data_IF_306190308246
#
_entry.id   IF_306190308246
#
_cell.length_a   1.000
_cell.length_b   1.000
_cell.length_c   1.000
_cell.angle_alpha   90.00
_cell.angle_beta   90.00
_cell.angle_gamma   90.00
#
_symmetry.space_group_name_H-M   'P 1'
#
loop_
_entity.id
_entity.type
_entity.pdbx_description
1 polymer ?
#
# COMPACT_ATOMS: atom_id res chain seq x y z
N UNK A 1 8.51 -12.04 -3.38
CA UNK A 1 7.97 -13.40 -2.70
C UNK A 1 7.42 -13.01 -1.74
N UNK A 2 6.36 -13.76 -1.13
CA UNK A 2 5.72 -13.72 -0.29
C UNK A 2 5.69 -14.93 0.92
N UNK A 3 4.99 -14.80 2.34
CA UNK A 3 5.01 -15.64 2.91
C UNK A 3 3.46 -16.46 3.09
N UNK A 4 3.40 -17.97 3.10
CA UNK A 4 1.94 -18.77 3.00
C UNK A 4 2.05 -19.50 4.42
N UNK A 5 0.85 -19.02 4.32
CA UNK A 5 -0.02 -19.99 5.58
C UNK A 5 -0.05 -21.32 4.91
N UNK A 6 -0.43 -22.09 6.06
CA UNK A 6 -0.74 -24.02 6.04
C UNK A 6 -1.77 -24.17 4.44
N UNK A 7 -3.34 -23.41 4.55
CA UNK A 7 -4.40 -22.98 3.59
C UNK A 7 -3.80 -22.51 2.40
N UNK A 8 -2.43 -21.95 2.41
CA UNK A 8 -1.68 -21.39 0.48
C UNK A 8 -1.77 -19.92 0.33
N UNK A 9 -2.51 -19.48 1.37
CA UNK A 9 -3.38 -18.47 1.33
C UNK A 9 -1.32 -17.34 1.52
N UNK A 10 -1.38 -15.88 0.77
CA UNK A 10 -0.65 -15.19 1.71
C UNK A 10 -0.60 -15.13 3.06
N UNK A 11 0.53 -14.80 3.76
CA UNK A 11 0.72 -14.26 5.44
C UNK A 11 0.71 -12.19 5.15
N UNK A 12 0.34 -11.86 6.31
CA UNK A 12 0.66 -10.28 6.59
C UNK A 12 2.21 -10.14 6.03
N UNK A 13 2.81 -8.96 5.39
CA UNK A 13 3.87 -8.58 5.07
C UNK A 13 4.88 -8.63 5.91
N UNK A 14 4.30 -8.26 7.24
CA UNK A 14 5.19 -8.26 8.72
C UNK A 14 5.72 -10.13 8.81
N UNK A 15 4.73 -10.39 8.37
CA UNK A 15 5.50 -12.61 8.48
C UNK A 15 7.03 -12.35 8.05
N UNK A 16 6.92 -11.90 6.52
CA UNK A 16 8.09 -12.35 6.12
C UNK A 16 9.36 -11.28 5.84
N UNK A 17 8.68 -9.97 6.61
CA UNK A 17 9.70 -9.30 7.45
C UNK A 17 10.87 -10.05 8.51
N UNK A 18 10.33 -11.23 9.30
CA UNK A 18 10.80 -11.59 10.26
C UNK A 18 12.21 -12.43 9.49
N UNK A 19 12.02 -13.02 8.20
CA UNK A 19 13.43 -13.85 7.32
C UNK A 19 14.53 -12.39 7.09
N UNK A 20 14.22 -11.21 6.76
CA UNK A 20 14.93 -10.09 6.55
C UNK A 20 15.99 -10.13 7.74
N UNK A 21 15.52 -10.14 9.04
CA UNK A 21 16.68 -9.54 10.10
C UNK A 21 17.64 -10.56 10.83
N UNK A 22 17.39 -11.73 10.35
CA UNK A 22 17.93 -13.28 11.00
C UNK A 22 19.17 -13.76 9.67
N UNK A 23 20.75 -13.51 10.25
CA UNK A 23 21.84 -14.33 9.09
C UNK A 23 22.00 -15.27 10.23
N UNK A 24 21.41 -15.97 11.07
CA UNK A 24 21.58 -17.63 11.36
C UNK A 24 20.54 -18.21 11.46
N UNK A 25 20.49 -19.81 11.43
CA UNK A 25 19.65 -20.78 11.72
C UNK A 25 18.54 -20.43 10.63
N UNK A 26 19.07 -20.42 9.00
CA UNK A 26 18.45 -20.35 7.77
C UNK A 26 16.87 -21.51 7.82
N UNK A 27 17.24 -23.12 7.82
CA UNK A 27 16.96 -23.70 7.75
C UNK A 27 15.97 -24.39 8.31
N UNK A 28 15.73 -23.53 9.96
CA UNK A 28 14.71 -23.49 10.91
C UNK A 28 13.54 -22.32 10.33
N UNK A 29 14.10 -21.34 9.97
CA UNK A 29 13.15 -20.44 9.25
C UNK A 29 12.68 -20.43 8.02
N UNK A 30 13.17 -21.40 7.22
CA UNK A 30 12.66 -21.60 6.18
C UNK A 30 11.43 -23.26 6.28
N UNK A 31 11.13 -23.34 7.35
CA UNK A 31 10.53 -24.37 7.64
C UNK A 31 9.25 -23.82 8.42
N UNK A 32 9.94 -22.28 9.74
CA UNK A 32 8.52 -21.37 10.62
C UNK A 32 7.74 -20.80 9.64
N UNK A 33 8.38 -20.07 8.32
CA UNK A 33 7.90 -18.87 7.65
C UNK A 33 7.75 -19.66 6.37
N UNK A 34 7.38 -20.35 5.82
CA UNK A 34 7.00 -20.83 4.08
C UNK A 34 6.63 -19.56 3.04
N UNK A 35 7.85 -19.35 2.08
CA UNK A 35 7.60 -18.18 1.46
C UNK A 35 7.73 -19.26 0.25
N UNK A 36 6.87 -18.31 -0.71
CA UNK A 36 6.88 -18.29 -2.59
C UNK A 36 7.46 -17.27 -3.50
N UNK A 37 7.90 -17.46 -4.57
CA UNK A 37 8.25 -16.53 -5.41
C UNK A 37 7.45 -16.68 -6.26
N UNK A 38 6.80 -15.28 -6.49
CA UNK A 38 5.94 -15.13 -7.95
C UNK A 38 7.20 -14.18 -8.76
N UNK A 39 7.27 -14.44 -9.93
CA UNK A 39 8.08 -13.70 -10.63
C UNK A 39 7.23 -12.76 -11.91
N UNK A 40 7.62 -11.64 -11.77
CA UNK A 40 6.63 -10.66 -12.88
C UNK A 40 7.65 -9.52 -13.84
N UNK A 41 8.73 -9.71 -13.69
CA UNK A 41 9.66 -9.04 -15.23
C UNK A 41 10.75 -9.73 -14.79
N UNK A 42 11.44 -9.53 -16.19
CA UNK A 42 12.47 -10.01 -16.25
C UNK A 42 13.84 -8.69 -17.00
N UNK A 43 14.88 -8.30 -16.50
CA UNK A 43 15.33 -6.93 -16.59
C UNK A 43 16.65 -7.07 -17.29
N UNK A 44 16.94 -8.68 -17.56
CA UNK A 44 18.37 -8.74 -17.87
C UNK A 44 18.69 -10.31 -18.17
N UNK A 45 18.77 -10.39 -19.27
CA UNK A 45 19.46 -12.23 -19.52
C UNK A 45 20.38 -11.66 -20.61
N UNK A 46 21.48 -12.76 -20.25
CA UNK A 46 22.20 -13.53 -21.91
C UNK A 46 22.90 -12.38 -21.61
N UNK A 47 23.88 -11.39 -21.24
CA UNK A 47 24.59 -10.26 -21.25
C UNK A 47 23.61 -9.05 -21.73
N UNK A 48 22.68 -9.26 -21.66
CA UNK A 48 21.49 -7.96 -22.52
C UNK A 48 21.22 -7.73 -21.28
N UNK A 49 20.64 -6.04 -21.16
CA UNK A 49 19.60 -5.23 -20.84
C UNK A 49 18.66 -5.47 -21.71
N UNK A 50 17.58 -5.40 -20.57
CA UNK A 50 15.62 -5.09 -21.72
C UNK A 50 14.95 -4.42 -20.58
N UNK A 51 15.89 -3.09 -19.92
CA UNK A 51 15.29 -1.98 -19.59
C UNK A 51 14.41 -0.87 -20.41
N UNK A 52 15.20 -0.97 -22.04
CA UNK A 52 13.89 -0.30 -22.78
C UNK A 52 13.24 -1.20 -23.69
N UNK A 53 13.02 -2.26 -23.09
CA UNK A 53 12.43 -3.28 -24.27
C UNK A 53 10.58 -3.50 -23.39
N UNK A 54 9.73 -3.41 -24.59
CA UNK A 54 8.11 -3.47 -24.16
C UNK A 54 7.94 -4.59 -23.16
N UNK A 55 7.30 -4.49 -22.10
CA UNK A 55 6.95 -5.26 -21.04
C UNK A 55 6.21 -6.89 -21.56
N UNK A 56 5.92 -6.72 -22.60
CA UNK A 56 5.14 -7.61 -23.32
C UNK A 56 6.59 -8.88 -23.83
N UNK A 57 7.40 -8.25 -24.51
CA UNK A 57 8.22 -8.79 -24.58
C UNK A 57 8.82 -9.53 -23.51
N UNK A 58 9.45 -8.47 -22.50
CA UNK A 58 10.23 -9.28 -21.09
C UNK A 58 9.24 -10.20 -20.25
N UNK A 59 8.29 -9.94 -20.48
CA UNK A 59 7.49 -11.23 -20.04
C UNK A 59 7.00 -12.51 -20.48
N UNK A 60 7.02 -12.49 -21.78
CA UNK A 60 7.14 -13.44 -23.09
C UNK A 60 8.21 -14.25 -22.68
N UNK A 61 9.51 -13.29 -22.58
CA UNK A 61 10.91 -14.09 -22.72
C UNK A 61 10.68 -14.93 -20.85
N UNK A 62 10.28 -14.02 -19.98
CA UNK A 62 10.37 -14.78 -18.31
C UNK A 62 9.77 -15.84 -18.45
N UNK A 63 8.59 -15.70 -19.44
CA UNK A 63 7.19 -17.22 -19.49
C UNK A 63 8.37 -18.38 -19.95
N UNK A 64 9.18 -18.19 -20.90
CA UNK A 64 9.91 -19.26 -21.55
C UNK A 64 11.08 -20.21 -20.88
N UNK A 65 11.66 -19.49 -20.11
CA UNK A 65 12.76 -19.43 -19.25
C UNK A 65 12.91 -19.85 -18.04
N UNK A 66 11.42 -19.81 -17.47
CA UNK A 66 10.91 -19.97 -15.68
C UNK A 66 9.58 -21.23 -15.71
N UNK A 67 9.88 -22.09 -14.43
CA UNK A 67 8.72 -22.56 -14.26
C UNK A 67 7.56 -21.66 -14.18
N UNK A 68 6.14 -22.25 -14.83
CA UNK A 68 5.31 -21.73 -14.70
C UNK A 68 4.70 -21.23 -13.75
N UNK A 69 4.94 -22.25 -12.24
CA UNK A 69 4.89 -22.02 -11.06
C UNK A 69 5.07 -21.24 -10.50
N UNK A 70 6.32 -20.38 -10.62
CA UNK A 70 6.68 -19.46 -10.21
C UNK A 70 6.66 -18.12 -10.67
N UNK A 71 5.74 -18.23 -11.70
CA UNK A 71 5.20 -16.60 -12.51
C UNK A 71 4.02 -16.17 -11.57
N UNK A 72 3.79 -15.15 -11.32
CA UNK A 72 2.45 -14.25 -11.39
C UNK A 72 1.54 -14.47 -12.04
N UNK A 73 0.55 -14.96 -11.72
CA UNK A 73 -0.54 -14.96 -12.54
C UNK A 73 -0.71 -13.77 -13.26
N UNK A 74 -1.49 -13.55 -14.72
CA UNK A 74 -1.75 -12.63 -15.76
C UNK A 74 -3.02 -12.83 -16.10
N UNK A 75 -3.55 -11.58 -16.55
CA UNK A 75 -4.41 -11.15 -17.70
C UNK A 75 -4.57 -9.91 -18.71
N UNK A 76 -4.49 -10.20 -19.91
CA UNK A 76 -4.18 -9.31 -20.48
C UNK A 76 -5.57 -8.98 -21.33
N UNK A 77 -6.18 -7.96 -21.30
CA UNK A 77 -7.60 -7.92 -21.13
C UNK A 77 -7.84 -6.32 -21.60
N UNK A 78 -8.99 -6.09 -22.60
CA UNK A 78 -9.47 -4.60 -22.61
C UNK A 78 -10.99 -4.58 -22.24
N UNK A 79 -11.28 -5.44 -21.30
CA UNK A 79 -12.74 -5.50 -20.76
C UNK A 79 -12.60 -5.69 -19.38
N UNK A 80 -13.14 -4.43 -18.60
CA UNK A 80 -13.64 -4.20 -17.53
C UNK A 80 -14.06 -5.24 -16.65
N UNK A 81 -15.19 -5.91 -17.41
CA UNK A 81 -15.44 -7.10 -16.19
C UNK A 81 -14.45 -8.10 -15.81
N UNK A 82 -14.01 -8.39 -17.14
CA UNK A 82 -12.88 -9.39 -16.86
C UNK A 82 -11.76 -9.18 -16.01
N UNK A 83 -11.22 -7.93 -16.06
CA UNK A 83 -10.45 -7.41 -14.90
C UNK A 83 -10.63 -6.84 -13.19
N UNK A 84 -12.30 -7.24 -13.32
CA UNK A 84 -12.87 -6.61 -12.11
C UNK A 84 -13.13 -8.25 -11.25
N UNK A 85 -13.33 -9.37 -12.18
CA UNK A 85 -13.41 -11.06 -11.55
C UNK A 85 -11.87 -11.40 -11.79
N UNK A 86 -10.89 -11.13 -12.18
CA UNK A 86 -9.83 -11.35 -12.03
C UNK A 86 -9.25 -10.61 -10.50
N UNK A 87 -9.65 -9.35 -10.21
CA UNK A 87 -9.32 -8.51 -8.98
C UNK A 87 -10.14 -9.36 -7.64
N UNK A 88 -11.67 -9.76 -8.28
CA UNK A 88 -12.17 -10.44 -6.91
C UNK A 88 -11.36 -11.88 -6.52
N UNK A 89 -10.84 -12.52 -7.59
CA UNK A 89 -10.41 -13.88 -7.54
C UNK A 89 -9.00 -13.50 -6.48
N UNK A 90 -8.08 -12.35 -7.29
CA UNK A 90 -7.05 -12.15 -6.31
C UNK A 90 -6.91 -11.83 -4.81
N UNK A 91 -8.18 -10.98 -4.96
CA UNK A 91 -8.44 -10.32 -3.31
C UNK A 91 -8.86 -12.00 -2.32
N UNK A 92 -9.82 -12.61 -3.12
CA UNK A 92 -10.50 -14.50 -2.69
C UNK A 92 -9.32 -15.11 -1.70
N UNK A 93 -8.15 -15.10 -2.84
CA UNK A 93 -6.65 -15.73 -2.81
C UNK A 93 -6.09 -14.73 -1.47
N UNK A 94 -6.26 -14.17 -0.60
CA UNK A 94 -5.93 -13.44 0.02
C UNK A 94 -4.96 -12.06 -0.15
N UNK A 95 -4.43 -12.10 -1.97
CA UNK A 95 -3.76 -11.17 -2.32
C UNK A 95 -4.17 -9.62 -1.74
N UNK A 96 -3.43 -8.29 -2.22
CA UNK A 96 -4.14 -7.00 -2.01
C UNK A 96 -4.14 -6.13 -2.87
N UNK A 97 -4.87 -6.88 -4.65
CA UNK A 97 -4.93 -6.59 -5.41
C UNK A 97 -4.27 -6.60 -6.37
N UNK A 98 -4.44 -5.93 -7.76
CA UNK A 98 -3.99 -6.17 -8.96
C UNK A 98 -2.67 -5.15 -9.27
N UNK A 99 -1.36 -5.51 -9.95
CA UNK A 99 -1.14 -4.78 -10.82
C UNK A 99 -1.50 -5.08 -12.28
N UNK A 100 -1.78 -3.36 -12.57
CA UNK A 100 -2.15 -3.02 -13.90
C UNK A 100 -0.71 -1.93 -14.87
N UNK A 101 -0.32 -3.04 -16.22
CA UNK A 101 0.89 -2.68 -16.51
C UNK A 101 0.80 -2.21 -18.04
N UNK A 102 1.13 -0.81 -18.71
CA UNK A 102 1.10 -0.98 -19.87
C UNK A 102 2.36 -2.20 -20.95
N UNK A 103 1.51 -2.48 -21.84
CA UNK A 103 2.39 -3.70 -22.61
C UNK A 103 3.47 -3.53 -23.39
N UNK A 104 3.30 -2.38 -23.59
CA UNK A 104 4.45 -1.24 -24.32
C UNK A 104 5.54 -0.38 -23.72
N UNK A 105 4.85 -0.45 -22.61
CA UNK A 105 6.24 0.08 -21.55
C UNK A 105 7.82 0.02 -21.20
N UNK A 106 8.58 0.41 -21.07
CA UNK A 106 9.78 -0.17 -20.93
C UNK A 106 10.02 -0.08 -19.19
N UNK A 107 10.89 -0.83 -18.54
CA UNK A 107 10.95 -0.36 -17.35
C UNK A 107 11.69 0.55 -16.92
N UNK A 108 10.95 1.26 -16.13
CA UNK A 108 11.82 2.74 -15.25
C UNK A 108 12.25 3.30 -14.26
N UNK A 109 13.94 2.42 -13.52
CA UNK A 109 14.62 2.32 -12.82
C UNK A 109 13.85 3.52 -11.72
N UNK A 110 13.56 3.40 -10.67
CA UNK A 110 13.36 4.79 -9.41
C UNK A 110 12.43 5.33 -10.08
N UNK A 111 11.40 5.64 -10.72
CA UNK A 111 10.37 6.42 -11.32
C UNK A 111 9.37 5.60 -10.87
N UNK A 112 8.47 6.38 -10.08
CA UNK A 112 7.30 6.43 -10.20
C UNK A 112 6.14 6.94 -11.26
N UNK A 113 6.23 6.02 -12.67
CA UNK A 113 5.77 5.99 -13.80
C UNK A 113 4.20 5.86 -13.84
N UNK A 114 3.44 6.25 -15.13
CA UNK A 114 2.24 6.15 -14.96
C UNK A 114 2.22 4.43 -15.95
N UNK A 115 3.01 4.01 -15.83
CA UNK A 115 3.23 2.54 -16.84
C UNK A 115 2.30 1.70 -16.11
N UNK A 116 2.70 1.65 -14.57
CA UNK A 116 2.32 0.48 -13.83
C UNK A 116 1.20 1.21 -12.72
N UNK A 117 0.00 0.50 -12.37
CA UNK A 117 -0.94 1.40 -11.63
C UNK A 117 -1.22 -0.01 -10.64
N UNK A 118 -1.08 0.16 -9.05
CA UNK A 118 -1.93 -0.69 -8.33
C UNK A 118 -3.40 -0.38 -8.18
N UNK A 119 -4.13 -1.49 -8.39
CA UNK A 119 -5.73 -0.96 -8.17
C UNK A 119 -6.16 -1.82 -7.17
N UNK A 120 -6.21 -1.82 -6.06
CA UNK A 120 -6.88 -2.32 -5.26
C UNK A 120 -8.01 -1.67 -4.13
N UNK A 121 -8.71 -2.66 -3.70
CA UNK A 121 -10.09 -1.80 -2.87
C UNK A 121 -9.61 -1.11 -1.80
N UNK A 122 -10.05 0.04 -1.11
CA UNK A 122 -9.96 0.98 -0.01
C UNK A 122 -11.18 0.29 0.89
N UNK A 123 -10.96 0.29 1.82
CA UNK A 123 -12.41 0.52 3.11
C UNK A 123 -11.91 1.75 3.33
N UNK A 124 -13.13 2.23 3.78
CA UNK A 124 -12.98 3.52 4.20
C UNK A 124 -13.41 3.52 5.50
N UNK A 125 -13.19 4.45 6.53
CA UNK A 125 -13.89 4.41 8.09
C UNK A 125 -13.82 5.98 8.36
N UNK A 126 -14.78 6.50 8.86
CA UNK A 126 -15.11 7.55 9.27
C UNK A 126 -14.65 7.44 10.94
N UNK A 127 -13.63 8.43 11.13
CA UNK A 127 -12.71 8.22 12.50
C UNK A 127 -13.05 9.71 12.73
N UNK A 128 -12.74 9.73 13.94
CA UNK A 128 -12.64 11.35 14.77
C UNK A 128 -11.28 11.99 15.02
N UNK A 129 -11.03 13.30 14.64
CA UNK A 129 -9.89 14.34 14.50
C UNK A 129 -9.88 14.42 16.04
N UNK A 130 -8.69 13.94 16.95
CA UNK A 130 -8.58 14.30 18.53
C UNK A 130 -7.29 15.30 18.57
N UNK A 131 -6.71 15.09 17.94
CA UNK A 131 -5.43 16.09 17.76
C UNK A 131 -4.98 16.25 16.42
N UNK A 132 -4.01 16.98 16.41
CA UNK A 132 -3.35 17.17 14.69
C UNK A 132 -1.73 18.00 15.14
N UNK A 133 -0.86 17.36 14.87
CA UNK A 133 0.58 17.64 14.49
C UNK A 133 0.99 18.95 13.53
N UNK A 134 1.71 19.78 14.12
CA UNK A 134 2.30 20.74 13.00
C UNK A 134 3.43 20.01 12.07
N UNK A 135 2.85 20.73 10.72
CA UNK A 135 3.98 20.37 9.71
C UNK A 135 4.90 20.55 9.63
N UNK A 136 6.23 20.37 9.09
CA UNK A 136 7.58 20.64 8.81
C UNK A 136 7.95 20.60 7.02
N UNK A 137 9.14 21.52 6.81
CA UNK A 137 9.27 21.89 5.62
C UNK A 137 8.23 22.45 4.89
N UNK A 138 7.75 21.88 3.68
CA UNK A 138 6.78 22.29 3.02
C UNK A 138 5.47 23.04 3.58
N UNK A 139 5.07 21.78 4.61
CA UNK A 139 3.95 21.79 5.52
C UNK A 139 3.89 22.72 6.67
N UNK A 140 4.74 23.10 6.71
CA UNK A 140 4.94 24.57 7.51
C UNK A 140 3.82 25.04 8.11
N UNK A 141 3.27 25.37 9.08
CA UNK A 141 2.26 26.49 9.17
C UNK A 141 1.31 25.62 9.02
N UNK A 142 1.24 24.51 8.76
CA UNK A 142 -0.27 23.35 8.38
C UNK A 142 -0.53 22.62 9.43
N UNK A 143 -1.39 22.42 10.35
CA UNK A 143 -1.51 20.87 11.12
C UNK A 143 -1.83 19.72 9.90
N UNK A 144 -0.92 19.28 9.83
CA UNK A 144 -0.66 18.13 8.84
C UNK A 144 -1.06 16.52 8.88
N UNK A 145 -0.93 16.08 9.98
CA UNK A 145 -0.68 15.00 10.71
C UNK A 145 -1.76 14.60 11.54
N UNK A 146 -3.10 14.25 11.61
CA UNK A 146 -4.50 13.86 12.00
C UNK A 146 -3.82 12.68 12.78
N UNK A 147 -4.36 12.68 14.38
CA UNK A 147 -4.59 11.73 15.28
C UNK A 147 -5.77 11.08 15.18
N UNK A 148 -6.12 9.96 14.22
CA UNK A 148 -7.58 9.43 14.39
C UNK A 148 -7.79 8.43 15.61
N UNK A 149 -9.24 8.94 15.87
CA UNK A 149 -10.08 7.78 16.67
C UNK A 149 -11.33 7.21 16.27
N UNK A 150 -11.59 5.93 16.75
CA UNK A 150 -13.05 5.22 16.57
C UNK A 150 -13.80 5.41 17.72
N UNK A 151 -14.55 5.53 18.14
CA UNK A 151 -15.66 5.37 19.05
C UNK A 151 -16.11 4.11 19.15
N UNK A 152 -16.12 3.97 20.94
CA UNK A 152 -16.88 2.03 21.18
C UNK A 152 -18.29 2.95 21.43
N UNK A 153 -19.10 2.04 20.75
CA UNK A 153 -20.41 2.17 20.85
C UNK A 153 -21.29 1.79 22.52
N UNK A 154 -19.97 1.19 23.07
CA UNK A 154 -21.09 0.47 24.26
C UNK A 154 -20.64 1.55 25.37
N UNK A 155 -19.34 1.96 25.59
CA UNK A 155 -18.59 2.61 26.39
C UNK A 155 -18.87 4.47 25.96
N UNK A 156 -19.23 4.27 24.47
CA UNK A 156 -18.76 5.96 24.17
C UNK A 156 -17.25 6.36 24.06
N UNK A 157 -16.54 5.86 24.33
CA UNK A 157 -15.06 5.99 24.60
C UNK A 157 -14.60 6.04 23.58
N UNK A 158 -13.32 7.43 23.25
CA UNK A 158 -12.55 7.43 21.63
C UNK A 158 -11.17 6.78 21.94
N UNK A 159 -10.88 5.78 20.98
CA UNK A 159 -9.77 4.95 21.14
C UNK A 159 -8.87 5.84 19.65
N UNK A 160 -7.82 5.50 19.82
CA UNK A 160 -7.17 6.23 18.84
C UNK A 160 -6.58 4.87 17.70
N UNK A 161 -6.85 5.04 16.65
CA UNK A 161 -6.48 4.02 16.25
C UNK A 161 -5.00 4.26 15.22
N UNK A 162 -4.66 5.67 14.56
CA UNK A 162 -3.61 6.00 14.14
C UNK A 162 -3.58 7.32 13.54
N UNK A 163 -2.54 7.57 12.59
CA UNK A 163 -2.42 8.79 12.33
C UNK A 163 -2.78 9.04 11.02
N UNK A 164 -3.26 10.10 10.03
CA UNK A 164 -3.01 10.22 8.47
C UNK A 164 -2.30 11.58 7.99
N UNK A 165 -1.88 11.91 7.17
CA UNK A 165 -1.21 12.85 7.04
C UNK A 165 -0.93 12.90 5.30
N UNK A 166 -1.65 11.93 4.65
CA UNK A 166 -1.62 11.98 2.92
C UNK A 166 -3.04 12.13 2.43
N UNK A 167 -3.18 12.37 1.60
CA UNK A 167 -4.58 12.64 0.69
C UNK A 167 -5.03 14.18 0.64
N UNK A 168 -5.07 15.37 0.92
CA UNK A 168 -5.61 16.56 0.88
C UNK A 168 -4.58 17.47 0.19
N UNK A 169 -5.20 18.32 -0.52
CA UNK A 169 -4.77 19.17 -1.60
C UNK A 169 -4.46 20.45 -0.46
N UNK A 170 -3.89 21.18 -0.59
CA UNK A 170 -3.14 22.59 -0.59
C UNK A 170 -4.43 23.76 0.23
N UNK A 171 -5.37 23.46 -0.46
CA UNK A 171 -6.81 24.33 0.18
C UNK A 171 -7.40 23.51 1.19
N UNK A 172 -7.37 22.18 1.20
CA UNK A 172 -7.89 21.64 2.58
C UNK A 172 -7.36 21.55 3.13
N UNK A 173 -5.83 21.60 3.48
CA UNK A 173 -4.52 21.61 4.68
C UNK A 173 -5.19 22.66 5.66
N UNK A 174 -5.01 23.77 4.26
CA UNK A 174 -5.50 25.14 4.86
C UNK A 174 -6.69 25.35 5.61
N UNK A 175 -8.03 24.81 5.03
CA UNK A 175 -9.01 24.73 5.65
C UNK A 175 -9.35 23.91 6.84
N UNK A 176 -8.68 22.53 6.90
CA UNK A 176 -8.93 21.68 8.46
C UNK A 176 -7.34 22.53 9.32
N UNK A 177 -6.96 23.38 8.87
CA UNK A 177 -6.06 23.77 9.84
C UNK A 177 -6.77 24.94 10.79
N UNK A 178 -7.44 25.79 9.90
CA UNK A 178 -8.28 26.58 10.44
C UNK A 178 -9.46 26.51 11.70
N UNK A 179 -10.36 24.97 10.94
CA UNK A 179 -11.23 24.33 11.48
C UNK A 179 -10.58 24.00 12.95
N UNK A 180 -9.25 23.01 12.70
CA UNK A 180 -9.01 22.48 14.20
C UNK A 180 -8.26 23.42 15.23
N UNK A 181 -8.05 24.51 14.45
CA UNK A 181 -8.21 25.87 15.85
C UNK A 181 -8.64 26.37 16.41
N UNK A 182 -9.93 26.36 15.93
CA UNK A 182 -11.39 26.91 16.60
C UNK A 182 -11.79 25.86 17.21
N UNK A 183 -11.61 24.63 16.96
CA UNK A 183 -11.80 23.32 17.73
C UNK A 183 -10.78 23.52 19.16
N UNK A 184 -9.27 24.33 18.99
CA UNK A 184 -8.51 23.60 19.69
C UNK A 184 -8.78 23.37 21.04
N UNK A 185 -8.38 23.03 22.45
CA UNK A 185 -8.66 22.63 23.59
C UNK A 185 -7.53 23.31 24.17
N UNK A 186 -6.42 22.52 23.84
CA UNK A 186 -5.23 22.57 24.34
C UNK A 186 -3.77 22.14 23.04
N UNK A 187 -2.77 23.18 23.66
CA UNK A 187 -1.41 22.76 22.61
C UNK A 187 -0.13 22.55 23.24
N UNK A 188 0.72 21.76 22.57
CA UNK A 188 2.23 21.77 22.98
C UNK A 188 3.04 22.57 21.87
N UNK A 189 3.90 22.25 21.96
CA UNK A 189 4.95 23.25 21.11
C UNK A 189 4.63 22.14 19.14
N UNK A 190 3.89 20.94 19.70
CA UNK A 190 4.37 20.16 18.20
C UNK A 190 3.00 19.90 17.95
N UNK A 191 1.49 19.82 18.79
CA UNK A 191 0.63 19.22 18.55
C UNK A 191 -0.86 19.87 19.31
N UNK A 192 -1.57 20.04 18.42
CA UNK A 192 -3.00 21.10 18.81
C UNK A 192 -3.99 19.74 19.21
N UNK A 193 -4.23 19.43 20.50
CA UNK A 193 -5.59 19.08 20.80
C UNK A 193 -6.98 19.70 20.72
N UNK A 194 -7.64 18.54 20.01
CA UNK A 194 -9.30 19.40 20.11
C UNK A 194 -10.24 18.70 20.23
N UNK A 195 -11.15 19.26 20.53
CA UNK A 195 -12.57 18.99 20.87
C UNK A 195 -12.57 17.49 19.72
N UNK A 196 -13.11 16.69 19.91
CA UNK A 196 -13.53 15.36 18.84
C UNK A 196 -14.35 15.99 18.23
N UNK A 197 -14.74 15.88 16.74
CA UNK A 197 -15.55 15.92 16.40
C UNK A 197 -15.23 15.26 14.31
N UNK A 198 -16.00 14.58 14.17
CA UNK A 198 -16.41 14.24 12.47
C UNK A 198 -16.07 15.36 12.03
N UNK A 199 -15.14 15.67 10.92
CA UNK A 199 -14.48 16.81 10.12
C UNK A 199 -15.26 16.40 8.88
N UNK A 200 -16.03 17.66 8.51
CA UNK A 200 -16.97 16.94 7.25
C UNK A 200 -16.34 17.16 5.64
N UNK A 201 -16.34 16.06 4.89
CA UNK A 201 -15.56 16.16 3.61
C UNK A 201 -15.84 17.77 3.05
N UNK A 202 -15.05 18.78 2.86
CA UNK A 202 -14.93 19.91 2.15
C UNK A 202 -15.15 19.71 0.60
#
# INVERSE_FOLDING_TARGET
>A
MIAVGEDQKPLPFQQIMRRFRRVHRLDEMIREVPARLYLFDLLYWEGKSLIDTPYEERRTLLSSICDPSLLAPRLVTHNVAAAREFLSKAMDCGHEGLMAKALDSPYTPGARGKNWFKIKPADHLDLTVIAADWGHGRRRGWLSNYHLAARDEESGRLYVVGKTFKGLTDKEFAWITQRLKALKTSETPYTVYVRPEILPKG
#
